data_IF_718333201001
#
_entry.id   IF_718333201001
#
_cell.length_a   1.000
_cell.length_b   1.000
_cell.length_c   1.000
_cell.angle_alpha   90.00
_cell.angle_beta   90.00
_cell.angle_gamma   90.00
#
_symmetry.space_group_name_H-M   'P 1'
#
loop_
_entity.id
_entity.type
_entity.pdbx_description
1 polymer ?
#
# COMPACT_ATOMS: atom_id res chain seq x y z
N UNK A 1 11.30 -12.40 16.10
CA UNK A 1 12.11 -11.19 16.29
C UNK A 1 11.99 -10.74 14.59
N UNK A 2 11.19 -10.08 13.82
CA UNK A 2 11.64 -9.56 12.49
C UNK A 2 13.08 -9.38 12.05
N UNK A 3 13.89 -10.06 11.41
CA UNK A 3 15.33 -9.31 10.87
C UNK A 3 15.47 -8.22 10.69
N UNK A 4 16.32 -7.77 11.10
CA UNK A 4 16.81 -6.49 10.09
C UNK A 4 16.76 -5.88 8.87
N UNK A 5 17.23 -7.41 8.24
CA UNK A 5 16.74 -6.92 6.33
C UNK A 5 15.29 -6.75 6.21
N UNK A 6 14.47 -6.99 6.98
CA UNK A 6 12.49 -6.61 6.52
C UNK A 6 12.63 -4.89 6.53
N UNK A 7 12.92 -4.38 7.59
CA UNK A 7 12.75 -3.43 7.84
C UNK A 7 13.48 -1.83 6.68
N UNK A 8 14.21 -2.59 6.53
CA UNK A 8 14.98 -1.46 5.03
C UNK A 8 14.28 -1.52 4.03
N UNK A 9 13.22 -2.49 3.86
CA UNK A 9 12.15 -2.79 2.66
C UNK A 9 11.38 -1.26 2.58
N UNK A 10 10.60 -1.34 4.01
CA UNK A 10 9.68 -0.59 4.21
C UNK A 10 9.61 1.04 2.94
N UNK A 11 10.73 1.73 3.01
CA UNK A 11 10.33 3.06 2.55
C UNK A 11 10.57 2.65 1.25
N UNK A 12 10.92 1.41 0.50
CA UNK A 12 11.10 0.98 -0.53
C UNK A 12 9.69 0.54 -1.25
N UNK A 13 8.64 -0.42 -0.29
CA UNK A 13 7.49 -0.69 -0.04
C UNK A 13 6.64 0.67 -0.41
N UNK A 14 7.12 1.48 0.23
CA UNK A 14 6.06 2.67 0.35
C UNK A 14 6.28 3.73 -0.98
N UNK A 15 7.83 3.80 -1.15
CA UNK A 15 7.59 4.10 -2.63
C UNK A 15 6.83 3.78 -3.68
N UNK A 16 7.03 2.09 -3.82
CA UNK A 16 6.35 1.82 -4.74
C UNK A 16 4.75 1.72 -4.82
N UNK A 17 4.36 1.73 -3.37
CA UNK A 17 2.62 2.15 -3.38
C UNK A 17 2.14 3.46 -3.62
N UNK A 18 2.86 4.25 -3.69
CA UNK A 18 3.00 5.78 -3.87
C UNK A 18 3.06 5.81 -5.26
N UNK A 19 4.10 5.61 -6.09
CA UNK A 19 3.99 5.32 -7.61
C UNK A 19 3.29 4.82 -8.32
N UNK A 20 2.37 3.94 -7.43
CA UNK A 20 0.91 2.62 -8.12
C UNK A 20 -0.09 4.31 -8.10
N UNK A 21 -0.40 4.79 -6.81
CA UNK A 21 -1.62 5.46 -7.35
C UNK A 21 -1.47 6.49 -7.93
N UNK A 22 -0.33 7.13 -8.10
CA UNK A 22 0.07 8.19 -8.95
C UNK A 22 -0.62 7.68 -10.12
N UNK A 23 -0.53 6.52 -11.00
CA UNK A 23 -0.80 5.98 -11.96
C UNK A 23 -2.52 5.53 -12.02
N UNK A 24 -2.66 4.88 -10.81
CA UNK A 24 -4.51 4.68 -10.69
C UNK A 24 -5.31 4.92 -10.44
N UNK A 25 -4.68 6.46 -9.54
CA UNK A 25 -5.57 7.50 -9.00
C UNK A 25 -5.20 9.24 -8.55
N UNK A 26 -4.21 9.79 -9.56
CA UNK A 26 -3.86 10.93 -9.70
C UNK A 26 -4.42 12.08 -9.02
N UNK A 27 -5.23 12.05 -8.73
CA UNK A 27 -6.67 12.75 -8.12
C UNK A 27 -6.50 13.46 -6.57
N UNK A 28 -5.25 12.03 -5.77
CA UNK A 28 -4.97 12.24 -4.90
C UNK A 28 -3.26 13.21 -4.88
N UNK A 29 -3.77 14.20 -4.07
CA UNK A 29 -2.33 14.95 -4.35
C UNK A 29 -1.15 14.62 -3.38
N UNK A 30 -1.96 14.23 -1.90
CA UNK A 30 -0.59 13.80 -1.12
C UNK A 30 -1.17 12.27 0.02
N UNK A 31 -1.05 11.60 -1.09
CA UNK A 31 -1.48 10.23 0.00
C UNK A 31 -0.62 10.00 0.72
N UNK A 32 -1.30 9.29 1.96
CA UNK A 32 -0.11 9.18 3.13
C UNK A 32 -0.52 7.23 3.17
N UNK A 33 0.59 6.84 3.75
CA UNK A 33 0.56 5.38 3.78
C UNK A 33 1.02 5.04 5.48
N UNK A 34 0.09 4.37 6.32
CA UNK A 34 0.21 4.17 7.60
C UNK A 34 0.23 2.47 7.81
N UNK A 35 0.87 2.04 9.00
CA UNK A 35 0.67 0.71 9.27
C UNK A 35 -0.14 1.41 10.52
N UNK A 36 -1.18 -0.17 10.62
CA UNK A 36 -1.55 0.25 12.31
C UNK A 36 -1.98 -1.36 12.71
N UNK A 37 -1.82 -2.16 14.08
CA UNK A 37 -2.33 -3.32 14.50
C UNK A 37 -3.70 -3.39 15.06
N UNK A 38 -4.52 -4.13 14.89
CA UNK A 38 -5.59 -4.87 15.45
C UNK A 38 -5.50 -6.03 16.33
N UNK A 39 -5.20 -6.25 17.17
CA UNK A 39 -4.72 -7.42 18.07
C UNK A 39 -3.46 -7.72 17.74
N UNK A 40 -3.24 -9.06 17.37
CA UNK A 40 -1.87 -9.61 16.99
C UNK A 40 -1.48 -8.97 15.28
N UNK A 41 -2.53 -8.81 14.75
CA UNK A 41 -2.68 -8.34 12.85
C UNK A 41 -2.38 -7.55 12.63
N UNK A 42 -0.93 -7.11 11.54
CA UNK A 42 -1.07 -6.09 10.85
C UNK A 42 -1.76 -5.84 9.78
N UNK A 43 -1.78 -4.25 9.88
CA UNK A 43 -2.66 -3.33 8.73
C UNK A 43 -2.09 -2.27 8.02
N UNK A 44 -2.02 -2.25 6.53
CA UNK A 44 -1.07 -1.12 5.92
C UNK A 44 -2.45 -0.19 5.16
N UNK A 45 -2.73 0.95 5.21
CA UNK A 45 -3.97 2.18 5.24
C UNK A 45 -2.87 3.29 3.82
N UNK A 46 -3.93 3.13 3.00
CA UNK A 46 -3.54 4.56 2.23
C UNK A 46 -4.89 5.66 2.96
N UNK A 47 -4.27 6.80 3.05
CA UNK A 47 -4.88 7.67 3.49
C UNK A 47 -5.10 9.28 2.27
N UNK A 48 -6.05 9.60 1.91
CA UNK A 48 -6.43 10.49 1.16
C UNK A 48 -6.25 11.97 1.74
N UNK A 49 -6.00 13.28 1.37
CA UNK A 49 -6.06 14.61 2.01
C UNK A 49 -7.11 14.93 2.79
N UNK A 50 -7.97 14.07 2.74
CA UNK A 50 -9.08 14.67 3.91
C UNK A 50 -9.30 13.93 5.64
N UNK A 51 -7.91 13.01 5.22
CA UNK A 51 -7.64 11.95 6.59
C UNK A 51 -8.56 10.74 6.41
N UNK A 52 -9.33 10.80 5.43
CA UNK A 52 -10.37 9.38 5.30
C UNK A 52 -9.50 8.11 4.89
N UNK A 53 -9.47 6.68 5.08
CA UNK A 53 -8.24 5.90 4.29
C UNK A 53 -9.35 5.41 2.80
N UNK A 54 -9.09 5.79 2.24
CA UNK A 54 -9.23 5.26 0.70
C UNK A 54 -9.07 3.23 0.17
N UNK A 55 -8.06 3.30 0.82
CA UNK A 55 -7.76 1.88 0.49
C UNK A 55 -6.46 0.78 1.59
N UNK A 56 -7.08 -0.48 2.02
CA UNK A 56 -6.31 -1.01 3.23
C UNK A 56 -6.22 -2.19 2.91
N UNK A 57 -5.35 -2.93 3.31
CA UNK A 57 -4.78 -4.61 3.54
C UNK A 57 -4.48 -4.96 4.78
N UNK A 58 -4.88 -5.89 5.17
CA UNK A 58 -4.70 -6.54 6.56
C UNK A 58 -4.87 -8.14 7.15
N UNK A 59 -4.85 -8.00 7.86
CA UNK A 59 -4.55 -9.83 8.72
C UNK A 59 -3.71 -10.45 8.60
N UNK A 60 -2.24 -9.53 8.76
CA UNK A 60 -1.30 -9.99 8.28
C UNK A 60 0.20 -10.01 9.72
N UNK A 61 0.57 -11.08 9.48
CA UNK A 61 1.46 -10.97 11.17
C UNK A 61 2.72 -9.92 11.40
N UNK A 62 2.84 -9.33 10.24
CA UNK A 62 3.91 -8.45 10.13
C UNK A 62 3.73 -7.15 9.39
N UNK A 63 4.25 -6.18 9.99
CA UNK A 63 4.06 -4.88 9.55
C UNK A 63 4.47 -4.66 7.77
N UNK A 64 5.60 -5.85 7.27
CA UNK A 64 6.42 -5.59 6.50
C UNK A 64 4.92 -6.50 4.93
N UNK A 65 4.77 -7.41 5.65
CA UNK A 65 3.90 -8.37 4.72
C UNK A 65 2.84 -7.53 4.70
N UNK A 66 2.10 -6.72 5.83
CA UNK A 66 0.94 -5.83 5.45
C UNK A 66 1.06 -5.19 3.91
N UNK A 67 2.44 -4.69 4.04
CA UNK A 67 3.01 -3.25 3.32
C UNK A 67 3.21 -4.08 2.10
N UNK A 68 3.20 -5.25 1.49
CA UNK A 68 3.27 -6.21 0.85
C UNK A 68 1.98 -6.67 0.12
N UNK A 69 1.60 -6.68 0.86
CA UNK A 69 -0.44 -6.71 0.21
C UNK A 69 -0.96 -6.05 -0.16
N UNK A 70 -0.41 -4.48 0.31
CA UNK A 70 -1.20 -3.59 0.08
C UNK A 70 -0.01 -3.34 -1.38
N UNK A 71 0.87 -3.50 -1.70
CA UNK A 71 1.83 -3.19 -3.03
C UNK A 71 0.57 -4.07 -3.80
N UNK A 72 0.97 -5.48 -3.30
CA UNK A 72 0.07 -6.00 -4.70
C UNK A 72 -1.03 -6.23 -5.37
N UNK A 73 -2.19 -5.37 -4.18
CA UNK A 73 -3.18 -4.71 -4.42
C UNK A 73 -3.31 -3.84 -5.16
N UNK A 74 -2.17 -2.88 -5.24
CA UNK A 74 -2.15 -1.50 -5.73
C UNK A 74 -0.96 -1.53 -6.98
N UNK A 75 -0.64 -3.09 -7.55
CA UNK A 75 -0.48 -3.45 -8.83
C UNK A 75 -1.46 -3.83 -9.49
N UNK A 76 -2.20 -4.80 -8.61
CA UNK A 76 -3.31 -5.31 -9.34
C UNK A 76 -4.13 -3.99 -10.01
N UNK A 77 -4.55 -2.89 -9.75
CA UNK A 77 -4.92 -1.83 -10.20
C UNK A 77 -4.27 -1.26 -11.15
N UNK A 78 -3.28 -1.26 -11.34
CA UNK A 78 -2.35 -0.29 -12.35
C UNK A 78 -2.80 -1.45 -13.59
N UNK A 79 -2.38 -2.56 -13.42
CA UNK A 79 -2.31 -4.23 -14.50
C UNK A 79 -3.90 -4.01 -14.94
N UNK A 80 -5.04 -3.66 -14.34
CA UNK A 80 -6.06 -3.75 -14.73
C UNK A 80 -6.44 -2.52 -15.56
N UNK A 81 -5.92 -1.12 -15.06
CA UNK A 81 -5.74 -0.13 -15.68
C UNK A 81 -5.02 0.50 -17.24
N UNK A 82 -3.92 -0.51 -17.38
CA UNK A 82 -3.26 -0.91 -18.36
C UNK A 82 -4.20 -1.80 -19.37
N UNK A 83 -4.73 -2.74 -19.22
CA UNK A 83 -5.57 -4.00 -19.55
C UNK A 83 -6.97 -3.07 -20.88
N UNK A 84 -7.21 -1.95 -19.91
CA UNK A 84 -8.68 -1.55 -20.08
C UNK A 84 -8.53 -0.24 -21.39
N UNK A 85 -6.74 0.02 -21.16
CA UNK A 85 -6.51 0.92 -22.48
C UNK A 85 -5.84 0.52 -23.48
N UNK A 86 -5.90 -1.41 -23.75
CA UNK A 86 -5.07 -1.68 -24.67
C UNK A 86 -6.32 -2.71 -25.18
N UNK A 87 -7.27 -2.16 -24.72
CA UNK A 87 -8.40 -4.12 -24.86
C UNK A 87 -9.65 -2.50 -26.11
#
# INVERSE_FOLDING_TARGET
MPSRSDETNIPDLHAQILANLRITDPEIVRPAITTGTNGENWWAMIWNNEGEVIDCEGGYETTVAALRGLLEYTSHKIFKKWLKRVS
#
